data_IF_866986513863
#
_entry.id   IF_866986513863
#
_cell.length_a   1.000
_cell.length_b   1.000
_cell.length_c   1.000
_cell.angle_alpha   90.00
_cell.angle_beta   90.00
_cell.angle_gamma   90.00
#
_symmetry.space_group_name_H-M   'P 1'
#
loop_
_entity.id
_entity.type
_entity.pdbx_description
1 polymer ?
#
# COMPACT_ATOMS: atom_id res chain seq x y z
N UNK A 1 -1.63 -4.91 17.46
CA UNK A 1 -1.90 -5.75 15.90
C UNK A 1 -1.19 -5.17 14.78
N UNK A 2 -0.13 -5.59 13.81
CA UNK A 2 0.42 -5.69 13.00
C UNK A 2 1.90 -5.00 13.41
N UNK A 3 2.25 -5.52 14.58
CA UNK A 3 3.57 -4.83 15.10
C UNK A 3 4.74 -6.03 14.47
N UNK A 4 5.88 -5.55 14.25
CA UNK A 4 7.06 -5.98 14.20
C UNK A 4 7.05 -5.94 12.31
N UNK A 5 7.86 -7.27 12.01
CA UNK A 5 8.41 -7.51 10.46
C UNK A 5 8.00 -9.12 10.18
N UNK A 6 7.53 -8.87 8.67
CA UNK A 6 7.38 -10.17 8.69
C UNK A 6 8.63 -10.88 7.75
N UNK A 7 9.37 -11.96 7.10
CA UNK A 7 9.85 -12.18 6.38
C UNK A 7 9.55 -12.43 4.92
N UNK A 8 9.75 -11.61 3.93
CA UNK A 8 9.32 -12.17 2.29
C UNK A 8 10.69 -12.58 1.70
N UNK A 9 10.79 -13.92 1.35
CA UNK A 9 12.26 -13.80 0.46
C UNK A 9 13.23 -13.54 1.23
N UNK A 10 13.27 -13.88 2.46
CA UNK A 10 14.94 -13.13 3.12
C UNK A 10 14.81 -12.01 3.33
N UNK A 11 13.78 -10.91 3.14
CA UNK A 11 13.70 -9.41 3.73
C UNK A 11 12.61 -8.87 4.23
N UNK A 12 13.44 -8.34 5.35
CA UNK A 12 12.28 -7.81 6.60
C UNK A 12 11.62 -6.98 5.89
N UNK A 13 10.21 -6.70 6.07
CA UNK A 13 9.15 -6.33 5.72
C UNK A 13 8.12 -5.79 7.46
N UNK A 14 8.18 -4.43 7.52
CA UNK A 14 7.23 -4.03 9.04
C UNK A 14 6.05 -4.38 8.25
N UNK A 15 5.14 -4.79 9.76
CA UNK A 15 4.17 -5.56 9.34
C UNK A 15 2.99 -3.64 9.02
N UNK A 16 3.43 -2.85 9.56
CA UNK A 16 2.61 -1.16 9.18
C UNK A 16 3.14 -0.51 8.45
N UNK A 17 2.63 0.08 7.53
CA UNK A 17 3.39 0.87 6.46
C UNK A 17 2.60 2.46 6.74
N UNK A 18 3.34 3.32 6.31
CA UNK A 18 2.87 4.64 6.13
C UNK A 18 2.19 4.75 4.58
N UNK A 19 1.51 4.88 4.25
CA UNK A 19 0.97 5.11 3.10
C UNK A 19 0.75 6.68 2.65
N UNK A 20 1.45 6.76 1.55
CA UNK A 20 1.39 8.02 0.85
C UNK A 20 0.45 8.52 -0.02
N UNK A 21 -1.08 7.59 -0.05
CA UNK A 21 -1.77 7.99 -0.89
C UNK A 21 -2.59 9.62 -0.88
N UNK A 22 -2.65 10.18 0.83
CA UNK A 22 -3.09 11.50 0.90
C UNK A 22 -1.93 12.50 0.86
N UNK A 23 -0.86 11.93 0.65
CA UNK A 23 0.33 13.27 -0.06
C UNK A 23 0.12 13.75 -1.43
N UNK A 24 -0.30 12.61 -2.06
CA UNK A 24 -0.56 12.79 -3.57
C UNK A 24 -1.89 13.27 -4.01
N UNK A 25 -2.91 13.58 -3.21
CA UNK A 25 -4.54 14.00 -3.21
C UNK A 25 -4.88 12.61 -4.14
N UNK A 26 -4.96 11.56 -3.48
CA UNK A 26 -5.42 10.37 -4.49
C UNK A 26 -6.70 10.71 -4.64
N UNK A 27 -7.51 10.38 -5.96
CA UNK A 27 -8.92 10.65 -6.03
C UNK A 27 -9.51 9.86 -4.59
N UNK A 28 -9.64 8.98 -4.57
CA UNK A 28 -10.31 8.29 -3.64
C UNK A 28 -11.12 8.74 -2.30
N UNK A 29 -10.24 10.58 -2.08
CA UNK A 29 -10.66 10.87 -0.65
C UNK A 29 -11.65 12.18 -1.58
N UNK A 30 -12.07 11.63 -2.60
CA UNK A 30 -13.01 12.87 -2.99
C UNK A 30 -12.82 14.40 -3.06
N UNK A 31 -14.23 14.81 -2.49
CA UNK A 31 -13.51 16.76 -2.16
C UNK A 31 -12.66 17.06 -1.68
N UNK A 32 -11.97 16.08 -0.40
CA UNK A 32 -11.01 15.93 0.22
C UNK A 32 -9.28 16.27 -0.49
N UNK A 33 -9.66 15.73 -1.88
CA UNK A 33 -8.20 15.48 -2.51
C UNK A 33 -7.72 16.63 -2.60
N UNK A 34 -8.35 17.35 -3.35
CA UNK A 34 -8.21 18.90 -3.44
C UNK A 34 -7.47 19.78 -2.00
N UNK A 35 -7.83 19.62 -1.00
CA UNK A 35 -7.16 19.83 0.32
C UNK A 35 -6.03 19.29 0.48
N UNK A 36 -5.69 18.14 0.10
CA UNK A 36 -4.74 17.47 0.48
C UNK A 36 -3.85 17.53 -0.79
N UNK A 37 -3.91 17.71 -1.88
CA UNK A 37 -3.11 18.63 -2.77
C UNK A 37 -2.39 20.24 -2.29
N UNK A 38 -3.60 20.68 -2.12
CA UNK A 38 -3.04 21.97 -1.45
C UNK A 38 -2.07 21.85 -0.03
N UNK A 39 -2.23 21.23 0.58
CA UNK A 39 -1.73 21.03 1.89
C UNK A 39 -0.57 20.46 2.04
N UNK A 40 -0.47 19.53 0.68
CA UNK A 40 0.95 18.23 1.05
C UNK A 40 1.50 18.24 0.02
N UNK A 41 1.06 17.43 -1.40
CA UNK A 41 1.72 17.75 -2.57
C UNK A 41 2.36 18.81 -2.50
N UNK A 42 1.60 19.71 -2.63
CA UNK A 42 2.33 21.50 -2.51
C UNK A 42 3.29 22.18 -2.16
N UNK A 43 3.53 21.25 -0.74
CA UNK A 43 4.16 21.70 0.67
C UNK A 43 4.79 20.59 1.48
N UNK A 44 5.78 20.21 0.26
CA UNK A 44 6.49 18.48 0.50
C UNK A 44 7.47 18.96 2.23
N UNK A 45 7.29 20.07 2.83
CA UNK A 45 7.82 20.40 4.17
C UNK A 45 6.61 19.86 5.49
N UNK A 46 4.86 19.90 4.77
CA UNK A 46 3.80 19.51 5.67
C UNK A 46 4.38 17.90 5.18
N UNK A 47 4.30 17.26 4.30
CA UNK A 47 4.73 16.00 4.13
C UNK A 47 6.13 15.21 5.00
N UNK A 48 7.27 16.07 4.68
CA UNK A 48 7.73 16.01 6.04
C UNK A 48 7.55 15.26 7.31
N UNK A 49 7.10 16.48 7.88
CA UNK A 49 6.12 16.62 8.85
C UNK A 49 5.61 14.96 9.83
N UNK A 50 4.88 14.46 8.59
CA UNK A 50 3.91 13.92 8.76
C UNK A 50 4.56 12.22 8.37
N UNK A 51 5.90 12.23 8.17
CA UNK A 51 6.83 11.65 7.55
C UNK A 51 7.63 11.06 8.82
N UNK A 52 7.96 12.04 9.85
CA UNK A 52 8.80 12.39 10.88
C UNK A 52 7.89 11.51 11.91
N UNK A 53 6.66 12.06 12.19
CA UNK A 53 5.69 12.00 13.14
C UNK A 53 5.43 10.50 12.73
N UNK A 54 5.16 10.28 11.92
CA UNK A 54 5.34 8.47 11.77
C UNK A 54 6.33 7.70 12.67
N UNK A 55 7.64 8.50 12.08
CA UNK A 55 8.98 7.65 12.26
C UNK A 55 9.27 7.69 13.70
N UNK A 56 8.45 8.86 14.24
CA UNK A 56 9.00 8.81 15.93
C UNK A 56 7.67 7.76 16.78
N UNK A 57 6.62 7.56 16.17
CA UNK A 57 5.79 6.99 17.01
C UNK A 57 6.22 5.03 15.82
N UNK A 58 7.25 5.45 15.85
CA UNK A 58 7.89 3.78 15.40
C UNK A 58 7.15 3.05 14.09
N UNK A 59 6.88 3.90 12.90
CA UNK A 59 6.37 3.04 11.94
C UNK A 59 7.55 3.95 11.09
N UNK A 60 8.21 2.23 10.63
CA UNK A 60 9.70 2.92 10.01
C UNK A 60 9.62 2.00 9.04
N UNK A 61 8.32 0.94 8.26
CA UNK A 61 7.73 1.14 7.18
C UNK A 61 7.04 2.39 6.62
N UNK A 62 7.30 2.57 5.05
CA UNK A 62 6.66 3.21 3.77
C UNK A 62 6.16 2.97 2.42
N UNK A 63 4.75 2.58 2.16
CA UNK A 63 4.26 2.15 0.95
C UNK A 63 4.40 3.74 -0.01
N UNK A 64 5.07 3.94 -0.37
CA UNK A 64 5.46 5.49 -1.80
C UNK A 64 5.22 4.93 -3.00
N UNK A 65 4.45 5.83 -3.24
CA UNK A 65 4.10 6.63 -4.48
C UNK A 65 5.39 7.53 -4.87
N UNK A 66 5.74 7.22 -5.79
CA UNK A 66 7.11 8.07 -6.12
C UNK A 66 6.84 9.42 -6.91
N UNK A 67 5.88 10.10 -6.48
CA UNK A 67 5.61 11.34 -6.90
C UNK A 67 6.99 12.40 -6.48
N UNK A 68 7.42 13.29 -6.82
CA UNK A 68 8.72 14.78 -7.04
C UNK A 68 8.53 14.78 -5.50
N UNK A 69 7.23 15.48 -4.57
CA UNK A 69 7.53 16.20 -3.69
C UNK A 69 7.56 14.97 -2.43
N UNK A 70 6.90 13.89 -2.64
CA UNK A 70 6.97 12.33 -1.84
C UNK A 70 8.05 12.13 -1.68
N UNK A 71 8.79 11.87 -2.37
CA UNK A 71 10.35 11.58 -2.79
C UNK A 71 11.25 12.67 -1.89
N UNK A 72 10.81 14.07 -2.15
CA UNK A 72 11.56 14.98 -1.93
C UNK A 72 11.53 14.66 -0.18
N UNK A 73 10.20 14.45 0.27
CA UNK A 73 9.96 15.19 1.65
C UNK A 73 10.76 13.44 2.11
N UNK A 74 10.50 12.22 1.56
CA UNK A 74 11.47 11.40 2.40
C UNK A 74 12.76 11.51 2.61
N UNK A 75 13.46 11.30 1.05
CA UNK A 75 14.85 12.11 1.18
C UNK A 75 15.27 13.17 2.37
N UNK A 76 14.83 14.02 2.75
CA UNK A 76 14.95 15.10 4.02
C UNK A 76 14.52 14.28 5.05
N UNK A 77 13.73 13.68 5.67
CA UNK A 77 13.63 12.80 6.74
C UNK A 77 14.33 11.27 7.01
N UNK A 78 15.19 11.12 5.84
CA UNK A 78 16.65 10.25 5.59
C UNK A 78 17.72 11.16 5.97
N UNK A 79 17.95 12.11 5.39
CA UNK A 79 18.78 13.33 6.11
C UNK A 79 18.58 13.66 7.49
N UNK A 80 17.77 13.52 8.03
CA UNK A 80 17.42 13.73 9.66
C UNK A 80 17.36 12.60 10.52
N UNK A 81 17.99 11.66 9.88
CA UNK A 81 18.18 10.19 10.53
C UNK A 81 16.92 9.63 10.57
N UNK A 82 16.32 9.66 10.13
CA UNK A 82 14.77 8.53 9.71
C UNK A 82 15.38 7.63 8.96
N UNK A 83 15.06 6.18 8.73
CA UNK A 83 15.26 4.75 8.51
C UNK A 83 13.93 4.54 7.51
N UNK A 84 13.79 4.30 6.98
CA UNK A 84 12.62 3.84 6.43
C UNK A 84 12.80 2.34 5.22
N UNK A 85 11.85 1.01 5.47
CA UNK A 85 11.88 0.13 4.76
C UNK A 85 10.59 0.83 3.72
N UNK A 86 11.52 0.74 2.47
CA UNK A 86 10.40 0.98 1.60
C UNK A 86 9.79 0.35 0.69
N UNK A 87 8.41 0.49 0.75
CA UNK A 87 7.53 -0.65 -0.31
C UNK A 87 6.29 0.09 -1.46
N UNK A 88 7.64 0.21 -2.97
CA UNK A 88 7.25 1.12 -3.44
C UNK A 88 6.22 0.84 -4.65
N UNK A 89 5.45 1.39 -5.35
CA UNK A 89 4.27 1.06 -5.91
C UNK A 89 4.60 2.10 -7.18
N UNK A 90 5.03 1.73 -8.40
CA UNK A 90 5.55 1.64 -9.70
C UNK A 90 4.35 2.09 -10.31
N UNK A 91 4.21 3.35 -10.42
CA UNK A 91 3.01 4.24 -11.58
C UNK A 91 2.95 3.71 -13.07
N UNK A 92 1.68 3.67 -13.40
CA UNK A 92 1.36 3.65 -15.38
C UNK A 92 1.99 5.14 -15.72
N UNK A 93 2.56 4.17 -16.51
CA UNK A 93 3.22 5.47 -18.20
C UNK A 93 4.36 6.24 -17.70
N UNK A 94 4.91 5.41 -16.62
CA UNK A 94 6.51 6.18 -15.75
C UNK A 94 6.89 4.54 -15.10
N UNK A 95 6.48 3.34 -15.39
CA UNK A 95 7.29 1.80 -15.37
C UNK A 95 8.87 2.19 -15.08
N UNK A 96 9.52 1.94 -15.93
CA UNK A 96 10.63 2.03 -15.93
C UNK A 96 11.97 3.23 -15.12
N UNK A 97 11.04 4.39 -15.22
CA UNK A 97 11.41 5.39 -14.67
C UNK A 97 11.25 4.95 -12.90
N UNK A 98 10.28 4.77 -12.69
CA UNK A 98 10.12 4.18 -11.27
C UNK A 98 10.66 3.57 -10.58
N UNK A 99 11.27 2.01 -11.56
CA UNK A 99 11.81 0.76 -11.17
C UNK A 99 12.98 1.69 -10.93
N UNK A 100 13.77 2.25 -11.80
CA UNK A 100 14.88 2.75 -11.90
C UNK A 100 15.02 3.76 -10.25
N UNK A 101 14.09 4.37 -9.97
CA UNK A 101 14.44 5.52 -8.68
C UNK A 101 14.06 4.44 -7.51
N UNK A 102 12.90 3.74 -7.75
CA UNK A 102 12.57 3.19 -6.39
C UNK A 102 13.77 2.15 -5.90
N UNK A 103 14.60 1.69 -6.86
CA UNK A 103 15.79 1.03 -6.94
C UNK A 103 16.61 1.76 -6.08
N UNK A 104 17.28 2.99 -6.67
CA UNK A 104 18.20 4.29 -6.06
C UNK A 104 17.90 4.59 -4.58
N UNK A 105 16.47 3.86 -4.25
CA UNK A 105 16.02 4.59 -2.62
C UNK A 105 15.92 3.34 -2.16
N UNK A 106 16.15 2.50 -2.20
CA UNK A 106 16.65 0.85 -2.12
C UNK A 106 15.68 0.23 -1.16
N UNK A 107 14.01 0.32 -2.38
CA UNK A 107 13.02 0.21 -2.12
C UNK A 107 13.36 -1.90 -1.87
N UNK A 108 12.79 -2.21 -0.62
CA UNK A 108 12.63 -3.83 -0.63
C UNK A 108 11.81 -4.50 -1.78
N UNK A 109 10.61 -3.87 -2.01
CA UNK A 109 9.59 -4.33 -2.97
C UNK A 109 8.95 -3.24 -3.66
N UNK A 110 8.81 -3.93 -4.72
CA UNK A 110 7.79 -2.98 -6.24
C UNK A 110 6.94 -3.38 -6.42
N UNK A 111 5.69 -3.01 -6.33
CA UNK A 111 4.39 -3.51 -6.84
C UNK A 111 3.75 -2.73 -7.87
N UNK A 112 3.65 -3.27 -8.87
CA UNK A 112 3.36 -2.60 -10.48
C UNK A 112 1.78 -2.16 -9.96
N UNK A 113 1.01 -0.81 -9.98
CA UNK A 113 -0.12 0.49 -9.70
C UNK A 113 -1.34 -0.91 -10.19
N UNK A 114 -2.58 -0.69 -9.49
CA UNK A 114 -3.76 -1.64 -9.94
C UNK A 114 -4.00 -1.08 -11.04
N UNK A 115 -4.05 0.77 -11.76
CA UNK A 115 -4.12 0.69 -13.08
C UNK A 115 -3.36 0.03 -14.17
N UNK A 116 -2.43 -0.95 -13.60
CA UNK A 116 -1.24 -1.60 -14.60
C UNK A 116 -2.40 -2.85 -14.40
N UNK A 117 -2.43 -3.26 -13.24
CA UNK A 117 -2.57 -4.88 -12.62
C UNK A 117 -3.76 -5.29 -13.67
N UNK A 118 -4.73 -4.14 -13.26
CA UNK A 118 -6.44 -4.85 -13.29
C UNK A 118 -6.58 -4.84 -14.61
N UNK A 119 -5.66 -4.46 -15.86
CA UNK A 119 -6.00 -4.48 -17.26
C UNK A 119 -5.17 -6.09 -17.76
N UNK A 120 -4.66 -7.03 -16.56
CA UNK A 120 -4.46 -8.49 -16.74
C UNK A 120 -4.24 -8.42 -18.52
N UNK A 121 -3.04 -7.75 -18.53
CA UNK A 121 -2.24 -7.65 -19.79
C UNK A 121 -1.01 -8.33 -19.32
N UNK A 122 -0.90 -10.05 -19.29
CA UNK A 122 0.11 -10.92 -18.54
C UNK A 122 1.37 -10.95 -19.29
N UNK A 123 1.43 -10.45 -21.14
CA UNK A 123 2.97 -11.03 -21.60
C UNK A 123 3.42 -9.00 -20.67
N UNK A 124 2.94 -7.67 -20.42
CA UNK A 124 3.10 -6.76 -20.07
C UNK A 124 3.48 -6.85 -18.38
N UNK A 125 2.89 -7.75 -18.29
CA UNK A 125 2.88 -7.73 -16.09
C UNK A 125 4.24 -8.36 -15.98
N UNK A 126 4.70 -9.90 -17.02
CA UNK A 126 5.72 -10.42 -16.63
C UNK A 126 7.02 -9.77 -17.23
N UNK A 127 6.72 -8.70 -18.08
CA UNK A 127 7.78 -7.88 -18.47
C UNK A 127 8.27 -6.98 -17.33
N UNK A 128 7.34 -6.46 -16.74
CA UNK A 128 7.71 -5.39 -15.23
C UNK A 128 8.20 -6.22 -14.51
N UNK A 129 7.15 -7.13 -14.24
CA UNK A 129 7.86 -8.34 -12.70
C UNK A 129 8.91 -8.60 -12.60
N UNK A 130 9.63 -9.44 -14.25
CA UNK A 130 11.08 -9.13 -14.41
C UNK A 130 11.84 -8.18 -13.99
N UNK A 131 11.77 -6.98 -14.86
CA UNK A 131 12.40 -5.51 -14.74
C UNK A 131 12.87 -5.89 -12.94
N UNK A 132 11.62 -5.67 -12.12
CA UNK A 132 11.57 -5.51 -10.41
C UNK A 132 12.72 -6.10 -10.11
N UNK A 133 12.27 -7.79 -10.67
CA UNK A 133 13.00 -8.47 -9.92
C UNK A 133 14.76 -8.31 -10.21
N UNK A 134 15.13 -7.80 -11.57
CA UNK A 134 16.41 -7.92 -11.76
C UNK A 134 17.07 -6.64 -11.07
N UNK A 135 16.73 -6.21 -10.48
CA UNK A 135 16.85 -4.60 -9.50
C UNK A 135 16.95 -5.38 -8.23
N UNK A 136 16.52 -6.59 -7.94
CA UNK A 136 16.95 -7.50 -6.52
C UNK A 136 15.40 -6.77 -5.51
N UNK A 137 14.62 -5.97 -5.94
CA UNK A 137 13.44 -5.69 -5.02
C UNK A 137 12.25 -6.82 -5.37
N UNK A 138 11.88 -7.63 -4.11
CA UNK A 138 10.63 -8.36 -4.58
C UNK A 138 9.61 -7.94 -5.57
N UNK A 139 9.29 -8.84 -6.19
CA UNK A 139 8.17 -8.03 -7.14
C UNK A 139 6.86 -8.21 -6.49
N UNK A 140 5.73 -7.52 -6.69
CA UNK A 140 4.51 -7.33 -6.39
C UNK A 140 3.63 -6.86 -7.39
N UNK A 141 1.87 -7.37 -7.05
CA UNK A 141 0.86 -6.43 -7.42
C UNK A 141 0.10 -5.42 -7.07
N UNK A 142 -0.59 -4.55 -7.38
CA UNK A 142 -1.94 -3.80 -6.38
C UNK A 142 -3.06 -3.90 -7.45
N UNK A 143 -4.05 -3.95 -6.72
CA UNK A 143 -5.52 -4.16 -7.38
C UNK A 143 -6.01 -3.11 -6.95
N UNK A 144 -7.34 -2.64 -8.10
CA UNK A 144 -8.45 -1.80 -6.77
C UNK A 144 -9.60 -2.81 -7.45
N UNK A 145 -8.98 -3.99 -7.80
CA UNK A 145 -10.77 -4.68 -8.08
C UNK A 145 -10.60 -6.47 -7.75
N UNK A 146 -10.37 -6.53 -6.41
CA UNK A 146 -9.90 -7.44 -5.79
C UNK A 146 -10.63 -8.56 -6.01
N UNK A 147 -11.83 -8.65 -6.39
CA UNK A 147 -12.82 -10.00 -6.70
C UNK A 147 -12.20 -10.32 -8.35
N UNK A 148 -11.97 -9.78 -9.09
CA UNK A 148 -11.94 -10.22 -10.79
C UNK A 148 -10.22 -10.55 -10.41
N UNK A 149 -9.51 -9.13 -10.45
CA UNK A 149 -8.07 -9.40 -10.80
C UNK A 149 -7.43 -10.69 -10.08
N UNK A 150 -8.02 -11.06 -8.63
CA UNK A 150 -7.25 -12.37 -7.90
C UNK A 150 -7.49 -13.17 -8.51
N UNK A 151 -8.93 -13.44 -9.36
CA UNK A 151 -9.72 -14.51 -9.38
C UNK A 151 -9.00 -15.05 -11.28
N UNK A 152 -8.23 -14.24 -11.64
CA UNK A 152 -7.65 -14.08 -12.83
C UNK A 152 -6.36 -14.19 -12.58
N UNK A 153 -5.45 -13.84 -11.57
CA UNK A 153 -4.34 -14.25 -11.26
C UNK A 153 -4.51 -15.51 -10.64
N UNK A 154 -4.56 -16.43 -10.19
CA UNK A 154 -4.83 -17.38 -9.36
C UNK A 154 -4.20 -18.68 -10.38
N UNK A 155 -4.93 -18.33 -11.83
CA UNK A 155 -5.02 -19.42 -12.69
C UNK A 155 -4.19 -18.73 -14.16
N UNK A 156 -3.43 -18.07 -13.70
CA UNK A 156 -2.24 -17.18 -14.35
C UNK A 156 -0.62 -17.55 -14.50
N UNK A 157 -0.38 -17.89 -15.78
CA UNK A 157 1.20 -17.95 -15.72
C UNK A 157 2.15 -17.00 -14.97
N UNK A 158 1.71 -15.91 -14.30
CA UNK A 158 2.25 -14.90 -14.14
C UNK A 158 2.10 -15.25 -12.58
N UNK A 159 1.31 -16.25 -11.99
CA UNK A 159 1.39 -16.47 -10.36
C UNK A 159 2.06 -16.77 -9.18
N UNK A 160 4.06 -16.71 -10.18
CA UNK A 160 5.17 -17.33 -9.17
C UNK A 160 5.76 -15.74 -9.76
N UNK A 161 5.69 -15.10 -10.20
CA UNK A 161 6.24 -13.97 -10.92
C UNK A 161 5.99 -13.05 -9.76
N UNK A 162 5.64 -12.69 -8.94
CA UNK A 162 5.33 -12.41 -7.49
C UNK A 162 5.37 -12.42 -6.50
N UNK A 163 5.75 -11.84 -5.07
CA UNK A 163 5.08 -12.46 -3.78
C UNK A 163 4.37 -11.79 -3.23
N UNK A 164 4.09 -10.43 -3.33
CA UNK A 164 3.36 -9.51 -2.19
C UNK A 164 2.18 -9.13 -3.67
N UNK A 165 1.25 -9.33 -2.26
CA UNK A 165 -0.31 -8.86 -2.96
C UNK A 165 -0.51 -7.34 -2.26
N UNK A 166 -1.57 -6.34 -3.08
CA UNK A 166 -2.04 -5.05 -2.18
C UNK A 166 -3.38 -5.01 -2.64
N UNK A 167 -4.25 -5.43 -1.58
CA UNK A 167 -5.81 -5.10 -2.23
C UNK A 167 -6.33 -3.74 -1.10
N UNK A 168 -7.67 -3.66 -1.34
CA UNK A 168 -8.21 -3.34 -0.39
C UNK A 168 -8.78 -4.08 0.11
N UNK A 169 -8.98 -3.70 1.79
CA UNK A 169 -9.79 -4.61 2.96
C UNK A 169 -10.47 -3.40 3.48
N UNK A 170 -11.72 -3.39 3.54
CA UNK A 170 -12.43 -2.36 4.63
C UNK A 170 -14.12 -3.42 4.61
N UNK A 171 -14.21 -2.34 5.80
CA UNK A 171 -15.44 -3.10 6.37
C UNK A 171 -16.42 -2.96 5.54
N UNK A 172 -16.61 -2.21 4.66
CA UNK A 172 -17.99 -1.37 3.44
C UNK A 172 -17.71 -1.58 2.12
N UNK A 173 -16.78 -2.81 1.82
CA UNK A 173 -16.25 -3.09 -0.01
C UNK A 173 -15.95 -1.82 -0.64
N UNK A 174 -15.85 -0.70 0.57
CA UNK A 174 -15.44 0.47 -0.54
C UNK A 174 -14.24 0.64 -1.63
N UNK A 175 -14.42 1.22 -2.51
CA UNK A 175 -14.01 1.07 -3.85
C UNK A 175 -13.06 -0.36 -3.78
N UNK A 176 -14.02 -1.59 -3.93
CA UNK A 176 -14.09 -2.53 -4.42
C UNK A 176 -14.94 -3.05 -5.27
N UNK A 177 -14.58 -4.28 -6.63
CA UNK A 177 -15.44 -4.17 -7.62
C UNK A 177 -16.86 -5.65 -6.84
N UNK A 178 -17.33 -4.82 -6.09
CA UNK A 178 -18.26 -5.24 -6.04
C UNK A 178 -19.82 -4.03 -5.67
N UNK A 179 -20.89 -4.85 -6.06
CA UNK A 179 -21.91 -3.41 -5.46
C UNK A 179 -22.74 -3.53 -4.19
N UNK A 180 -22.19 -5.03 -3.35
CA UNK A 180 -22.66 -5.60 -2.38
C UNK A 180 -21.18 -5.87 -1.01
N UNK A 181 -21.22 -5.92 0.15
CA UNK A 181 -20.21 -6.34 0.67
C UNK A 181 -20.65 -6.95 2.01
N UNK A 182 -21.08 -8.07 1.88
CA UNK A 182 -21.94 -9.06 3.24
C UNK A 182 -21.12 -9.97 3.63
N UNK A 183 -21.56 -10.52 4.35
CA UNK A 183 -20.91 -11.96 5.02
C UNK A 183 -20.55 -13.27 3.36
N UNK A 184 -21.19 -13.47 2.54
CA UNK A 184 -21.43 -14.13 1.30
C UNK A 184 -19.89 -13.29 0.33
N UNK A 185 -20.06 -11.96 0.21
CA UNK A 185 -18.78 -11.52 -0.38
C UNK A 185 -17.78 -11.44 0.45
N UNK A 186 -17.41 -11.10 1.65
CA UNK A 186 -16.72 -11.54 2.32
C UNK A 186 -15.80 -12.89 2.70
N UNK A 187 -16.51 -13.52 2.74
CA UNK A 187 -16.71 -15.30 2.46
C UNK A 187 -15.23 -15.50 1.08
N UNK A 188 -16.23 -15.12 0.08
CA UNK A 188 -15.60 -15.02 -1.25
C UNK A 188 -14.35 -14.79 -1.03
N UNK A 189 -14.64 -13.31 -1.03
CA UNK A 189 -12.70 -12.52 -1.43
C UNK A 189 -12.20 -13.55 -0.28
N UNK A 190 -12.28 -13.68 1.05
CA UNK A 190 -11.36 -14.68 1.44
C UNK A 190 -10.78 -15.75 1.14
N UNK A 191 -11.86 -16.30 0.29
CA UNK A 191 -11.40 -17.79 -0.44
C UNK A 191 -10.70 -17.67 -1.70
N UNK A 192 -10.50 -16.36 -1.97
CA UNK A 192 -10.30 -16.41 -3.33
C UNK A 192 -8.51 -15.36 -2.95
N UNK A 193 -8.49 -14.40 -2.07
CA UNK A 193 -7.38 -14.19 -1.57
C UNK A 193 -6.10 -15.58 -0.74
N UNK A 194 -6.73 -16.27 0.02
CA UNK A 194 -6.42 -17.76 0.50
C UNK A 194 -5.75 -18.39 -0.79
N UNK A 195 -6.47 -18.91 -1.98
CA UNK A 195 -6.09 -19.84 -3.00
C UNK A 195 -4.86 -19.03 -3.83
N UNK A 196 -5.15 -17.85 -3.65
CA UNK A 196 -4.06 -17.24 -4.03
C UNK A 196 -2.42 -17.25 -3.72
N UNK A 197 -2.29 -17.25 -2.22
CA UNK A 197 -1.33 -17.67 -1.57
C UNK A 197 0.15 -17.03 -1.38
N UNK A 198 -0.50 -15.46 -1.54
CA UNK A 198 0.76 -14.81 -1.45
C UNK A 198 0.77 -13.77 0.05
N UNK A 199 1.87 -12.76 0.25
CA UNK A 199 2.21 -12.07 1.40
C UNK A 199 0.90 -11.05 0.45
N UNK A 200 0.01 -10.88 1.91
CA UNK A 200 -0.85 -9.95 1.90
C UNK A 200 -0.81 -8.35 2.31
N UNK A 201 -0.76 -7.31 1.58
CA UNK A 201 -0.82 -5.57 1.83
C UNK A 201 -2.66 -5.34 1.76
N UNK A 202 -2.99 -4.95 2.91
CA UNK A 202 -4.44 -4.32 3.05
C UNK A 202 -3.98 -2.88 2.48
N UNK A 203 -4.64 -2.46 1.57
CA UNK A 203 -5.09 -0.78 1.68
C UNK A 203 -6.48 -0.56 2.05
N UNK A 204 -6.76 0.89 2.00
CA UNK A 204 -7.99 1.54 1.67
C UNK A 204 -9.13 0.79 3.08
N UNK A 205 -8.21 0.44 4.17
CA UNK A 205 -8.98 -0.16 5.24
C UNK A 205 -9.97 1.11 6.16
N UNK A 206 -9.61 2.19 6.23
CA UNK A 206 -10.65 3.46 6.95
C UNK A 206 -11.16 3.90 5.61
N UNK A 207 -11.76 3.17 4.30
CA UNK A 207 -12.48 3.57 3.35
C UNK A 207 -12.28 4.84 3.21
N UNK A 208 -10.78 5.44 2.41
CA UNK A 208 -10.61 6.91 2.13
C UNK A 208 -11.22 8.14 3.99
N UNK A 209 -11.16 7.31 4.96
CA UNK A 209 -11.98 7.69 5.78
C UNK A 209 -13.32 7.97 6.03
N UNK A 210 -14.16 7.03 5.60
CA UNK A 210 -15.87 6.54 5.59
C UNK A 210 -15.50 5.75 7.37
N UNK A 211 -14.69 5.50 7.45
CA UNK A 211 -14.85 4.08 8.55
C UNK A 211 -13.78 5.37 10.01
N UNK A 212 -14.06 5.18 11.03
CA UNK A 212 -13.19 5.58 11.79
C UNK A 212 -11.92 4.63 12.17
N UNK A 213 -10.89 4.97 12.76
CA UNK A 213 -9.72 4.06 12.87
C UNK A 213 -10.33 2.78 14.25
N UNK A 214 -11.03 3.17 14.81
CA UNK A 214 -11.66 1.96 15.77
C UNK A 214 -12.27 1.21 15.04
N UNK A 215 -13.53 1.60 13.97
CA UNK A 215 -14.03 0.59 13.12
C UNK A 215 -13.67 -0.02 11.82
N UNK A 216 -12.17 0.61 11.28
CA UNK A 216 -11.62 -0.32 10.25
C UNK A 216 -10.43 -1.12 11.08
N UNK A 217 -9.66 -1.11 12.03
CA UNK A 217 -9.20 -1.77 13.18
C UNK A 217 -10.04 -3.39 13.65
N UNK A 218 -11.42 -3.15 13.98
CA UNK A 218 -11.88 -3.99 14.65
C UNK A 218 -11.98 -5.32 13.77
N UNK A 219 -12.62 -4.15 12.21
CA UNK A 219 -13.46 -5.35 11.16
C UNK A 219 -11.38 -5.61 11.02
N UNK A 220 -10.67 -5.23 10.66
CA UNK A 220 -9.54 -6.01 10.33
C UNK A 220 -8.95 -6.90 11.55
N UNK A 221 -9.25 -7.03 12.72
CA UNK A 221 -9.32 -8.27 13.57
C UNK A 221 -9.91 -9.66 13.00
N UNK A 222 -10.93 -9.10 12.52
CA UNK A 222 -11.89 -10.13 12.10
C UNK A 222 -11.42 -11.46 10.75
N UNK A 223 -10.68 -10.50 10.02
CA UNK A 223 -9.90 -11.05 8.83
C UNK A 223 -9.03 -11.31 9.25
N UNK A 224 -8.53 -13.17 8.56
CA UNK A 224 -7.68 -13.98 9.01
C UNK A 224 -6.14 -14.02 7.61
N UNK A 225 -6.14 -13.62 6.53
CA UNK A 225 -5.57 -13.12 5.20
C UNK A 225 -5.39 -11.87 5.07
N UNK A 226 -4.78 -11.16 6.17
CA UNK A 226 -3.85 -9.59 5.73
C UNK A 226 -2.89 -10.13 6.79
N UNK A 227 -1.56 -10.05 6.25
CA UNK A 227 -0.18 -10.03 6.50
C UNK A 227 0.15 -8.24 7.09
N UNK A 228 -0.01 -7.20 6.08
CA UNK A 228 0.72 -6.15 6.35
C UNK A 228 -0.86 -4.91 6.06
N UNK A 229 -0.25 -3.82 6.93
CA UNK A 229 -1.50 -2.72 6.35
C UNK A 229 -0.59 -1.95 6.49
N UNK A 230 -1.14 -0.97 4.73
CA UNK A 230 -0.62 0.77 4.48
C UNK A 230 -1.64 1.02 4.63
N UNK A 231 -1.57 2.40 5.97
CA UNK A 231 -2.72 3.15 6.25
C UNK A 231 -2.06 4.83 6.06
N UNK A 232 -3.07 5.72 4.72
CA UNK A 232 -2.70 6.63 4.40
C UNK A 232 -3.13 7.42 5.68
N UNK A 233 -2.30 9.02 5.89
CA UNK A 233 -2.27 9.99 7.20
C UNK A 233 -1.65 10.72 6.25
N UNK A 234 -2.30 11.94 6.80
CA UNK A 234 -2.62 13.11 6.29
C UNK A 234 -2.32 14.73 7.23
N UNK A 235 -2.13 13.97 8.32
CA UNK A 235 -1.57 14.92 9.26
C UNK A 235 -1.10 14.21 10.75
N UNK A 236 0.25 14.82 11.53
CA UNK A 236 0.78 14.71 12.00
C UNK A 236 -0.73 14.48 13.78
N UNK A 237 -1.33 14.68 13.55
CA UNK A 237 -2.62 14.78 14.89
C UNK A 237 -3.06 13.17 14.66
N UNK A 238 -3.13 13.15 13.10
CA UNK A 238 -4.10 11.95 12.70
C UNK A 238 -3.12 10.13 12.73
N UNK A 239 -1.67 10.91 12.63
CA UNK A 239 -0.76 9.58 12.88
C UNK A 239 -0.99 9.18 14.15
N UNK A 240 -0.50 10.53 14.81
CA UNK A 240 -0.69 10.54 16.75
C UNK A 240 -2.15 9.16 17.15
N UNK A 241 -2.91 9.56 16.61
CA UNK A 241 -4.75 9.10 17.16
C UNK A 241 -4.54 7.99 16.03
N UNK A 242 -4.22 7.51 15.03
CA UNK A 242 -3.85 6.49 14.68
C UNK A 242 -2.84 5.34 14.69
N UNK A 243 -2.32 5.36 14.84
CA UNK A 243 -0.84 4.81 15.08
C UNK A 243 -0.90 4.21 16.70
N UNK A 244 -1.20 5.45 17.37
CA UNK A 244 -1.27 4.85 19.16
C UNK A 244 -2.53 3.50 19.08
N UNK A 245 -3.65 3.81 18.70
CA UNK A 245 -4.93 3.11 18.65
C UNK A 245 -4.61 1.36 18.08
N UNK A 246 -3.79 1.73 16.40
CA UNK A 246 -3.34 -0.06 16.06
C UNK A 246 -2.16 -0.27 17.55
N UNK A 247 -1.57 0.66 17.95
CA UNK A 247 -0.54 -0.60 18.88
C UNK A 247 -1.56 -0.95 20.08
N UNK A 248 -2.39 -0.27 20.59
CA UNK A 248 -3.18 -1.03 21.33
C UNK A 248 -4.50 -2.00 21.11
N UNK A 249 -4.29 -2.42 20.11
CA UNK A 249 -5.26 -3.56 18.91
C UNK A 249 -4.36 -4.56 19.14
#
# INVERSE_FOLDING_TARGET
MFEGNISVKGKEIPRTLLGTSPFIGAAQFGHRARLYQLDLYNQPENILKVIKKSYELGINGIQLVPYDPVVQALQWAVDEGCNFNIVGTVRPDCESEDISLLSELGASSMLLHGAITDKLSFNYLTLRLEEIKETGAIPGLVTHRPFNTTKNLIDSDILDLFEIYMVPVNKTGYLMDTDVFMEKERAELRDLIKKLDKTIIAKKTLAAGILTPNDGFDYLKTVDYVDLVAIGIASEAEAEATFKLLKDK
#
